data_IF_667287116090
#
_entry.id   IF_667287116090
#
_cell.length_a   1.000
_cell.length_b   1.000
_cell.length_c   1.000
_cell.angle_alpha   90.00
_cell.angle_beta   90.00
_cell.angle_gamma   90.00
#
_symmetry.space_group_name_H-M   'P 1'
#
loop_
_entity.id
_entity.type
_entity.pdbx_description
1 polymer ?
#
# COMPACT_ATOMS: atom_id res chain seq x y z
N UNK A 1 22.92 -9.64 -3.87
CA UNK A 1 22.61 -7.84 -3.90
C UNK A 1 21.29 -7.29 -4.54
N UNK A 2 20.53 -7.21 -3.86
CA UNK A 2 19.13 -6.79 -3.91
C UNK A 2 18.71 -5.44 -4.84
N UNK A 3 18.66 -5.61 -5.83
CA UNK A 3 18.28 -4.29 -6.39
C UNK A 3 17.39 -3.38 -6.16
N UNK A 4 16.30 -3.84 -6.17
CA UNK A 4 15.00 -2.88 -5.27
C UNK A 4 14.15 -3.63 -3.89
N UNK A 5 13.91 -2.43 -3.09
CA UNK A 5 12.71 -3.28 -2.12
C UNK A 5 11.66 -2.49 -2.35
N UNK A 6 10.50 -3.06 -2.26
CA UNK A 6 9.26 -2.38 -2.99
C UNK A 6 8.51 -1.81 -1.86
N UNK A 7 8.72 -2.32 -0.51
CA UNK A 7 8.04 -2.19 0.86
C UNK A 7 9.15 -1.70 1.51
N UNK A 8 8.83 -0.18 2.15
CA UNK A 8 9.42 0.57 3.29
C UNK A 8 8.43 2.06 3.49
N UNK A 9 8.59 2.16 4.62
CA UNK A 9 7.95 3.20 4.95
C UNK A 9 8.98 4.43 5.85
N UNK A 10 8.27 5.66 5.51
CA UNK A 10 8.93 6.99 6.03
C UNK A 10 7.60 7.88 6.84
N UNK A 11 7.83 8.52 8.02
CA UNK A 11 6.57 9.43 7.99
C UNK A 11 7.46 10.75 8.04
N UNK A 12 7.23 11.53 6.89
CA UNK A 12 7.57 12.48 6.99
C UNK A 12 7.68 13.66 7.85
N UNK A 13 8.66 14.47 8.38
CA UNK A 13 8.35 15.10 9.69
C UNK A 13 8.78 17.17 8.78
N UNK A 14 7.93 17.52 9.09
CA UNK A 14 7.86 19.23 8.96
C UNK A 14 7.34 20.01 10.10
N UNK A 15 8.56 20.10 11.21
CA UNK A 15 7.76 21.00 12.76
C UNK A 15 6.69 21.85 11.98
N UNK A 16 7.40 22.81 11.68
CA UNK A 16 6.68 24.05 11.43
C UNK A 16 5.16 23.76 10.65
N UNK A 17 5.43 23.03 9.77
CA UNK A 17 4.17 22.65 8.74
C UNK A 17 3.04 22.11 9.31
N UNK A 18 3.26 21.26 10.47
CA UNK A 18 2.69 20.19 11.49
C UNK A 18 1.88 20.99 12.09
N UNK A 19 2.17 22.14 12.72
CA UNK A 19 1.73 23.14 13.69
C UNK A 19 -0.07 23.58 13.26
N UNK A 20 -0.01 23.72 12.00
CA UNK A 20 -0.93 24.04 11.03
C UNK A 20 -1.92 22.47 10.88
N UNK A 21 -1.86 21.80 10.99
CA UNK A 21 -2.18 20.35 10.58
C UNK A 21 -3.44 19.96 11.91
N UNK A 22 -4.93 20.12 11.70
CA UNK A 22 -5.76 19.56 12.87
C UNK A 22 -5.36 18.47 13.38
N UNK A 23 -4.86 18.11 14.67
CA UNK A 23 -4.88 16.72 15.18
C UNK A 23 -3.90 16.24 15.31
N UNK A 24 -2.56 17.06 14.85
CA UNK A 24 -1.44 16.44 14.80
C UNK A 24 -0.43 17.33 15.44
N UNK A 25 0.55 16.55 16.46
CA UNK A 25 1.46 17.14 17.45
C UNK A 25 2.87 16.33 17.29
N UNK A 26 3.91 17.17 16.87
CA UNK A 26 5.26 16.36 17.04
C UNK A 26 6.28 16.75 18.17
N UNK A 27 6.48 15.23 18.98
CA UNK A 27 7.48 16.07 19.88
C UNK A 27 8.94 15.46 19.67
N UNK A 28 9.73 17.05 19.41
CA UNK A 28 11.11 16.58 19.19
C UNK A 28 11.89 15.75 19.98
N UNK A 29 11.22 16.25 21.26
CA UNK A 29 12.41 15.43 22.51
C UNK A 29 12.06 13.66 22.52
N UNK A 30 11.05 13.19 22.46
CA UNK A 30 10.82 11.79 22.49
C UNK A 30 10.70 11.84 21.22
N UNK A 31 11.16 12.28 20.12
CA UNK A 31 10.84 11.34 18.14
C UNK A 31 9.77 11.12 18.32
N UNK A 32 8.68 11.31 18.52
CA UNK A 32 6.79 11.09 18.63
C UNK A 32 5.73 11.85 17.44
N UNK A 33 5.41 11.31 16.47
CA UNK A 33 4.07 12.13 16.12
C UNK A 33 2.95 11.50 16.61
N UNK A 34 2.20 12.40 17.25
CA UNK A 34 0.76 11.91 17.55
C UNK A 34 -0.39 12.22 16.87
N UNK A 35 -1.24 11.33 16.47
CA UNK A 35 -2.43 11.69 15.28
C UNK A 35 -3.57 11.43 15.89
N UNK A 36 -4.32 12.35 16.11
CA UNK A 36 -5.70 12.37 16.78
C UNK A 36 -5.80 11.32 18.13
N UNK A 37 -4.39 12.01 18.91
CA UNK A 37 -4.57 10.95 19.91
C UNK A 37 -3.39 9.95 20.15
N UNK A 38 -3.23 9.09 19.44
CA UNK A 38 -2.75 8.36 19.33
C UNK A 38 -1.08 8.15 18.82
N UNK A 39 -0.61 8.04 19.46
CA UNK A 39 1.49 8.40 19.64
C UNK A 39 1.91 7.01 18.84
N UNK A 40 2.58 7.27 18.01
CA UNK A 40 3.50 6.73 16.65
C UNK A 40 5.14 7.09 17.21
N UNK A 41 5.85 6.11 18.20
CA UNK A 41 7.55 6.30 18.40
C UNK A 41 7.97 5.37 17.64
N UNK A 42 7.69 4.65 16.85
CA UNK A 42 8.64 4.21 15.95
C UNK A 42 9.51 4.65 15.20
N UNK A 43 11.00 5.66 15.82
CA UNK A 43 11.63 6.28 15.44
C UNK A 43 12.26 6.17 14.06
N UNK A 44 12.47 5.15 13.61
CA UNK A 44 13.26 4.89 12.51
C UNK A 44 12.39 5.43 11.19
N UNK A 45 10.87 5.40 11.52
CA UNK A 45 10.00 6.03 10.66
C UNK A 45 10.35 7.76 9.95
N UNK A 46 10.48 7.84 10.73
CA UNK A 46 11.19 9.76 11.17
C UNK A 46 12.74 9.82 10.10
N UNK A 47 13.53 8.84 10.08
CA UNK A 47 15.41 9.08 10.15
C UNK A 47 15.42 8.15 8.33
N UNK A 48 15.45 9.01 7.47
CA UNK A 48 15.66 8.09 6.25
C UNK A 48 16.98 7.21 5.83
N UNK A 49 18.14 8.48 6.63
CA UNK A 49 19.28 8.01 7.18
C UNK A 49 19.66 6.72 7.58
N UNK A 50 18.65 6.26 8.22
CA UNK A 50 18.73 4.77 8.95
C UNK A 50 18.33 3.69 8.36
N UNK A 51 17.38 4.10 7.38
CA UNK A 51 16.92 3.59 6.27
C UNK A 51 18.14 3.32 5.13
N UNK A 52 18.48 4.16 4.39
CA UNK A 52 19.85 4.00 3.86
C UNK A 52 20.64 2.91 4.43
N UNK A 53 21.20 3.41 5.94
CA UNK A 53 22.19 2.51 6.44
C UNK A 53 21.55 1.22 6.49
N UNK A 54 20.33 0.75 6.62
CA UNK A 54 19.97 -0.82 6.84
C UNK A 54 20.39 -1.16 5.49
N UNK A 55 19.54 -0.38 3.86
CA UNK A 55 20.38 -0.49 2.77
C UNK A 55 21.86 -1.27 2.62
N UNK A 56 22.57 -0.40 3.13
CA UNK A 56 23.87 -0.41 2.69
C UNK A 56 24.37 -1.65 3.94
N UNK A 57 23.50 -1.89 4.70
CA UNK A 57 24.14 -3.34 5.78
C UNK A 57 23.57 -4.29 4.48
N UNK A 58 22.46 -4.48 4.42
CA UNK A 58 21.75 -5.39 3.49
C UNK A 58 22.09 -6.01 2.00
N UNK A 59 23.11 -4.78 1.38
CA UNK A 59 23.30 -4.50 0.10
C UNK A 59 22.00 -4.56 -0.94
N UNK A 60 20.90 -3.76 -0.17
CA UNK A 60 19.94 -3.09 -1.22
C UNK A 60 20.11 -2.01 -1.89
N UNK A 61 20.14 -2.03 -3.01
CA UNK A 61 20.89 -1.11 -4.15
C UNK A 61 20.03 0.38 -3.79
N UNK A 62 18.35 -0.11 -3.87
CA UNK A 62 17.49 1.46 -4.11
C UNK A 62 15.97 0.34 -3.11
N UNK A 63 15.07 2.03 -2.77
CA UNK A 63 13.89 1.06 -1.64
C UNK A 63 13.10 1.70 -2.33
N UNK A 64 11.62 1.98 -3.03
CA UNK A 64 9.93 2.71 -2.39
C UNK A 64 10.16 2.73 -1.37
N UNK A 65 9.54 3.80 -1.16
CA UNK A 65 8.98 4.78 0.17
C UNK A 65 7.50 4.95 0.24
N UNK A 66 6.44 4.24 1.19
CA UNK A 66 5.36 4.86 1.04
C UNK A 66 5.25 5.44 2.47
N UNK A 67 4.30 6.06 2.52
CA UNK A 67 3.80 6.73 3.89
C UNK A 67 3.38 5.27 4.83
N UNK A 68 3.21 5.52 6.54
CA UNK A 68 2.84 4.06 6.76
C UNK A 68 1.25 4.37 7.33
N UNK A 69 1.24 3.40 7.56
CA UNK A 69 -0.87 2.90 7.86
C UNK A 69 -1.72 3.92 8.49
N UNK A 70 -0.62 4.30 9.83
CA UNK A 70 -1.16 5.37 10.92
C UNK A 70 -1.33 6.63 9.99
N UNK A 71 -0.81 7.27 8.75
CA UNK A 71 -0.84 8.44 8.76
C UNK A 71 -1.57 8.39 7.65
N UNK A 72 -2.51 7.65 6.79
CA UNK A 72 -3.96 7.21 5.92
C UNK A 72 -4.92 8.33 6.58
N UNK A 73 -5.04 8.15 8.07
CA UNK A 73 -5.99 9.09 8.40
C UNK A 73 -7.52 8.91 7.65
N UNK A 74 -8.06 8.41 7.29
CA UNK A 74 -9.54 7.94 5.96
C UNK A 74 -10.69 8.46 7.02
N UNK A 75 -10.47 8.45 8.62
CA UNK A 75 -11.94 9.02 8.94
C UNK A 75 -11.88 10.78 8.45
N UNK A 76 -10.56 11.54 8.15
CA UNK A 76 -10.75 12.83 7.93
C UNK A 76 -11.77 13.69 6.86
N UNK A 77 -12.56 14.59 7.27
CA UNK A 77 -13.22 15.17 6.30
C UNK A 77 -12.66 15.41 5.20
N UNK A 78 -13.21 15.96 4.10
CA UNK A 78 -12.58 15.68 2.90
C UNK A 78 -11.70 17.23 2.77
N UNK A 79 -11.57 18.20 2.91
CA UNK A 79 -11.35 18.92 2.95
C UNK A 79 -9.68 19.09 3.89
N UNK A 80 -10.02 18.36 5.00
CA UNK A 80 -8.49 18.59 5.54
C UNK A 80 -7.92 17.02 4.86
N UNK A 81 -8.40 15.98 4.53
CA UNK A 81 -7.83 14.81 3.97
C UNK A 81 -7.09 15.32 2.83
N UNK A 82 -7.30 16.24 2.02
CA UNK A 82 -6.98 17.04 0.73
C UNK A 82 -5.41 17.80 1.23
N UNK A 83 -5.57 18.76 2.58
CA UNK A 83 -4.15 19.52 2.99
C UNK A 83 -3.37 18.27 3.55
N UNK A 84 -4.37 17.21 4.23
CA UNK A 84 -2.79 16.18 4.95
C UNK A 84 -2.53 15.42 3.71
N UNK A 85 -3.09 15.11 2.53
CA UNK A 85 -2.45 14.24 1.48
C UNK A 85 -1.29 14.93 1.05
N UNK A 86 -1.83 16.16 0.59
CA UNK A 86 -0.60 17.26 -0.15
C UNK A 86 1.00 17.40 0.57
N UNK A 87 0.60 17.42 2.05
CA UNK A 87 1.45 17.44 3.13
C UNK A 87 1.93 16.53 3.05
N UNK A 88 1.93 14.94 3.11
CA UNK A 88 2.95 14.01 3.41
C UNK A 88 3.30 13.85 2.33
N UNK A 89 2.86 14.17 0.61
CA UNK A 89 3.10 13.54 -0.41
C UNK A 89 4.37 14.71 -0.66
N UNK A 90 4.22 15.98 -0.62
CA UNK A 90 4.89 16.74 -0.82
C UNK A 90 6.54 16.67 0.36
N UNK A 91 5.98 16.44 1.07
CA UNK A 91 7.71 15.93 2.41
C UNK A 91 8.15 14.73 2.14
N UNK A 92 7.58 13.86 1.65
CA UNK A 92 7.87 12.16 0.96
C UNK A 92 8.68 12.58 0.09
N UNK A 93 8.59 13.46 -0.74
CA UNK A 93 9.43 13.72 -2.25
C UNK A 93 10.45 14.54 -1.93
N UNK A 94 10.14 15.37 -0.79
CA UNK A 94 11.94 16.46 -0.90
C UNK A 94 12.86 15.14 0.40
N UNK A 95 12.02 14.10 1.06
CA UNK A 95 13.03 13.05 1.57
C UNK A 95 13.70 12.60 0.42
N UNK A 96 12.68 11.94 -0.57
CA UNK A 96 13.63 10.79 -1.33
C UNK A 96 14.39 11.65 -2.47
N UNK A 97 14.34 13.02 -2.87
CA UNK A 97 14.99 13.47 -3.48
C UNK A 97 16.47 14.16 -3.00
N UNK A 98 16.91 14.37 -1.67
CA UNK A 98 18.06 14.41 -0.69
C UNK A 98 18.42 13.29 -0.61
N UNK A 99 18.18 11.49 -1.78
CA UNK A 99 18.43 10.56 -1.12
C UNK A 99 19.55 10.17 -2.42
N UNK A 100 20.20 10.67 -3.09
CA UNK A 100 21.10 10.24 -4.37
C UNK A 100 20.13 8.86 -5.42
N UNK A 101 18.80 9.70 -5.45
CA UNK A 101 18.22 8.50 -5.88
C UNK A 101 18.16 6.87 -5.62
N UNK A 102 18.65 6.61 -3.89
CA UNK A 102 18.43 5.97 -3.10
C UNK A 102 16.96 5.26 -2.95
N UNK A 103 16.21 6.26 -3.11
CA UNK A 103 14.66 6.17 -2.57
C UNK A 103 13.95 7.06 -2.98
N UNK A 104 12.95 6.23 -3.96
CA UNK A 104 11.68 6.61 -4.75
C UNK A 104 10.52 7.04 -3.84
N UNK A 105 10.05 7.83 -3.82
CA UNK A 105 8.43 8.35 -3.09
C UNK A 105 7.38 7.45 -4.34
N UNK A 106 6.27 6.47 -3.01
CA UNK A 106 5.63 6.47 -3.63
C UNK A 106 4.50 7.35 -3.39
N UNK A 107 3.27 7.93 -4.36
CA UNK A 107 2.14 9.17 -3.98
C UNK A 107 1.02 8.24 -3.20
N UNK A 108 0.57 8.84 -2.16
CA UNK A 108 -0.37 8.23 -1.65
C UNK A 108 -2.28 9.14 -1.92
N UNK A 109 -2.86 8.21 -2.50
CA UNK A 109 -3.93 8.43 -2.84
C UNK A 109 -4.86 8.21 -2.02
N UNK A 110 -6.08 9.19 -1.27
CA UNK A 110 -7.10 8.78 -0.39
C UNK A 110 -8.42 8.25 -0.94
N UNK A 111 -8.32 7.18 -1.19
CA UNK A 111 -9.61 6.47 -2.25
C UNK A 111 -11.01 6.73 -1.30
N UNK A 112 -11.29 7.03 -0.34
CA UNK A 112 -12.26 7.08 0.53
C UNK A 112 -12.84 8.18 0.14
N UNK A 113 -12.26 9.70 -0.47
CA UNK A 113 -12.55 10.47 -1.31
C UNK A 113 -12.12 10.86 -2.98
N UNK A 114 -13.54 9.92 -3.65
CA UNK A 114 -12.91 9.75 -5.04
C UNK A 114 -13.29 11.04 -5.58
N UNK A 115 -13.81 12.33 -5.73
CA UNK A 115 -13.89 13.54 -5.51
C UNK A 115 -12.51 14.29 -5.78
N UNK A 116 -11.94 13.60 -4.60
CA UNK A 116 -10.52 14.75 -4.73
C UNK A 116 -9.25 13.83 -6.02
N UNK A 117 -9.14 12.85 -6.51
CA UNK A 117 -8.53 12.11 -7.28
C UNK A 117 -7.75 12.64 -8.51
N UNK A 118 -8.97 13.75 -9.07
CA UNK A 118 -8.12 13.98 -9.88
C UNK A 118 -7.90 15.59 -10.31
N UNK A 119 -7.81 16.20 -8.56
CA UNK A 119 -6.95 17.16 -8.24
C UNK A 119 -5.66 16.67 -7.53
N UNK A 120 -5.31 15.44 -7.40
CA UNK A 120 -4.30 14.45 -6.73
C UNK A 120 -3.70 14.17 -7.69
N UNK A 121 -4.05 13.63 -8.36
CA UNK A 121 -3.31 12.98 -10.07
C UNK A 121 -2.88 14.12 -10.73
N UNK A 122 -3.22 15.19 -10.72
CA UNK A 122 -2.14 16.60 -11.10
C UNK A 122 -0.77 16.64 -10.71
N UNK A 123 -0.94 16.30 -9.16
CA UNK A 123 0.20 16.49 -8.14
C UNK A 123 1.78 15.62 -8.38
N UNK A 124 0.92 14.38 -8.79
CA UNK A 124 1.55 13.02 -8.72
C UNK A 124 2.38 13.69 -10.43
N UNK A 125 1.68 13.70 -11.86
CA UNK A 125 2.36 13.83 -13.10
C UNK A 125 3.49 14.59 -12.90
N UNK A 126 3.87 15.92 -12.07
CA UNK A 126 4.34 16.90 -12.02
C UNK A 126 5.69 16.83 -10.88
N UNK A 127 5.31 15.77 -10.37
CA UNK A 127 6.48 15.75 -8.78
C UNK A 127 7.60 14.67 -9.34
N UNK A 128 7.53 13.76 -9.49
CA UNK A 128 8.88 12.95 -9.86
C UNK A 128 8.90 11.97 -8.98
N UNK A 129 7.29 11.00 -8.67
CA UNK A 129 6.90 10.03 -7.88
C UNK A 129 7.30 8.76 -8.76
N UNK A 130 7.67 7.77 -8.18
CA UNK A 130 8.16 6.36 -9.04
C UNK A 130 6.77 5.39 -8.68
N UNK A 131 5.63 5.79 -8.03
CA UNK A 131 4.44 5.00 -8.37
C UNK A 131 3.37 5.38 -7.56
N UNK A 132 2.37 4.92 -7.07
CA UNK A 132 0.91 5.32 -6.36
C UNK A 132 1.11 4.14 -4.90
N UNK A 133 0.85 4.75 -3.62
CA UNK A 133 0.73 3.89 -2.64
C UNK A 133 -0.54 4.24 -2.92
N UNK A 134 -1.68 3.12 -2.22
CA UNK A 134 -3.53 3.12 -2.23
C UNK A 134 -3.38 1.96 -0.72
N UNK A 135 -4.64 2.50 -0.06
CA UNK A 135 -4.72 1.99 0.99
C UNK A 135 -5.87 0.64 0.40
N UNK A 136 -5.16 -0.58 0.75
CA UNK A 136 -6.18 -1.38 0.77
C UNK A 136 -7.09 -1.75 1.38
N UNK A 137 -8.71 -1.16 1.70
CA UNK A 137 -9.38 -1.35 2.62
C UNK A 137 -9.08 -0.34 3.64
N UNK A 138 -9.85 -0.53 5.08
CA UNK A 138 -9.63 0.01 6.10
C UNK A 138 -10.27 1.66 6.33
N UNK A 139 -11.41 1.36 5.00
CA UNK A 139 -12.23 2.33 5.32
C UNK A 139 -13.60 1.23 4.10
N UNK A 140 -14.64 1.77 4.99
CA UNK A 140 -15.71 1.52 4.29
C UNK A 140 -16.11 1.66 2.87
N UNK A 141 -15.93 3.27 2.07
CA UNK A 141 -16.19 3.21 1.25
C UNK A 141 -14.79 2.84 0.15
N UNK A 142 -13.76 2.55 0.38
CA UNK A 142 -12.94 1.41 -0.33
C UNK A 142 -13.33 0.24 -0.63
N UNK A 143 -14.02 0.03 -1.89
CA UNK A 143 -14.49 -1.05 -2.72
C UNK A 143 -13.90 -0.85 -3.77
N UNK A 144 -12.85 -1.22 -4.32
CA UNK A 144 -12.19 -1.53 -5.54
C UNK A 144 -12.69 -1.85 -6.55
N UNK A 145 -14.05 -2.47 -6.53
CA UNK A 145 -14.68 -2.56 -8.05
C UNK A 145 -15.64 -1.52 -7.99
N UNK A 146 -16.19 -0.39 -7.60
CA UNK A 146 -16.73 0.97 -7.63
C UNK A 146 -16.61 1.20 -9.21
N UNK A 147 -17.29 1.22 -9.53
CA UNK A 147 -17.26 2.17 -10.99
C UNK A 147 -16.80 3.69 -10.77
N UNK A 148 -16.53 4.15 -9.47
CA UNK A 148 -16.41 5.73 -9.69
C UNK A 148 -15.06 5.58 -9.42
N UNK A 149 -14.35 4.38 -9.54
CA UNK A 149 -12.25 4.26 -9.54
C UNK A 149 -12.08 4.51 -11.28
N UNK A 150 -13.06 3.69 -11.93
CA UNK A 150 -13.08 3.69 -13.74
C UNK A 150 -12.03 4.54 -13.95
N UNK A 151 -12.25 5.87 -13.79
CA UNK A 151 -11.59 6.93 -14.41
C UNK A 151 -9.92 6.87 -14.06
N UNK A 152 -10.07 6.26 -12.81
CA UNK A 152 -8.85 6.12 -11.77
C UNK A 152 -7.42 5.11 -12.54
N UNK A 153 -8.60 4.61 -12.78
CA UNK A 153 -7.51 2.83 -13.53
C UNK A 153 -7.15 2.98 -14.97
N UNK A 154 -8.14 3.80 -15.48
CA UNK A 154 -7.64 4.67 -16.69
C UNK A 154 -6.27 5.78 -17.01
N UNK A 155 -6.24 5.94 -16.09
CA UNK A 155 -5.37 7.05 -15.99
C UNK A 155 -3.82 6.63 -15.13
N UNK A 156 -4.10 5.72 -13.98
CA UNK A 156 -3.23 4.62 -14.18
C UNK A 156 -2.23 3.84 -15.09
N UNK A 157 -3.40 3.47 -16.04
CA UNK A 157 -3.06 2.67 -17.50
C UNK A 157 -2.35 3.07 -18.02
N UNK A 158 -2.60 4.03 -18.14
CA UNK A 158 -1.97 5.33 -19.45
C UNK A 158 -0.63 6.09 -19.13
N UNK A 159 -0.64 6.39 -17.42
CA UNK A 159 0.59 6.81 -16.77
C UNK A 159 1.87 5.16 -16.71
N UNK A 160 1.07 3.45 -16.78
CA UNK A 160 1.73 2.47 -16.79
C UNK A 160 2.54 2.48 -15.14
N UNK A 161 1.54 2.80 -14.51
CA UNK A 161 1.84 2.95 -12.90
C UNK A 161 2.55 2.01 -12.29
N UNK A 162 3.35 1.85 -11.31
CA UNK A 162 3.44 1.12 -10.18
C UNK A 162 2.64 1.64 -9.03
N UNK A 163 1.38 0.47 -8.56
CA UNK A 163 0.88 0.70 -7.58
C UNK A 163 0.73 -0.52 -6.67
N UNK A 164 1.38 0.22 -5.54
CA UNK A 164 1.58 -0.67 -3.92
C UNK A 164 0.38 -0.37 -3.37
N UNK A 165 -0.42 -1.48 -3.05
CA UNK A 165 -1.46 -1.89 -2.25
C UNK A 165 -1.00 -2.28 -1.06
N UNK A 166 -1.12 -1.30 0.04
CA UNK A 166 -0.75 -1.92 1.40
C UNK A 166 -2.23 -1.50 2.14
N UNK A 167 -2.58 -2.91 3.45
CA UNK A 167 -3.68 -2.87 4.17
C UNK A 167 -3.28 -1.46 4.82
N UNK A 168 -4.80 -0.82 5.16
CA UNK A 168 -5.28 0.40 6.09
C UNK A 168 -5.85 -0.07 7.50
N UNK A 169 -6.39 0.50 8.57
CA UNK A 169 -6.64 0.09 9.70
C UNK A 169 -7.97 -0.81 9.32
N UNK A 170 -7.61 -2.47 9.70
CA UNK A 170 -9.02 -3.17 9.27
C UNK A 170 -10.16 -2.77 10.37
N UNK A 171 -11.52 -2.26 10.51
CA UNK A 171 -12.34 -1.64 10.99
C UNK A 171 -13.33 -2.84 11.55
N UNK A 172 -12.70 -4.33 11.70
CA UNK A 172 -13.52 -5.34 12.05
C UNK A 172 -13.56 -5.20 13.74
N UNK A 173 -14.61 -5.34 14.71
CA UNK A 173 -14.58 -5.22 15.68
C UNK A 173 -14.31 -6.56 16.59
N UNK A 174 -14.37 -7.40 15.80
CA UNK A 174 -14.02 -8.77 16.62
C UNK A 174 -12.30 -9.18 16.46
N UNK A 175 -11.70 -7.74 15.99
CA UNK A 175 -10.03 -7.97 15.66
C UNK A 175 -9.70 -7.07 16.92
N UNK A 176 -10.70 -6.93 17.72
CA UNK A 176 -9.37 -5.30 18.69
C UNK A 176 -8.21 -6.21 19.68
N UNK A 177 -8.71 -7.56 20.03
CA UNK A 177 -7.88 -8.21 20.80
C UNK A 177 -6.74 -8.84 20.41
N UNK A 178 -5.96 -8.83 20.98
CA UNK A 178 -4.63 -9.84 20.97
C UNK A 178 -3.81 -9.19 19.35
N UNK A 179 -3.57 -8.01 18.76
CA UNK A 179 -3.36 -7.29 17.93
C UNK A 179 -3.54 -8.47 16.42
N UNK A 180 -5.05 -8.51 16.77
CA UNK A 180 -5.91 -9.41 15.41
C UNK A 180 -5.59 -8.17 14.39
N UNK A 181 -5.86 -7.23 14.82
CA UNK A 181 -6.17 -6.48 13.73
C UNK A 181 -5.11 -6.05 12.68
N UNK A 182 -3.91 -6.14 13.11
CA UNK A 182 -2.84 -6.49 12.46
C UNK A 182 -2.76 -7.66 11.91
N UNK A 183 -2.85 -8.74 12.94
CA UNK A 183 -1.70 -10.17 12.44
C UNK A 183 -2.98 -10.97 11.33
N UNK A 184 -4.22 -10.75 11.09
CA UNK A 184 -5.49 -11.02 10.81
C UNK A 184 -6.30 -10.10 9.80
N UNK A 185 -6.47 -8.45 10.48
CA UNK A 185 -7.20 -7.76 9.71
C UNK A 185 -6.38 -7.28 8.30
N UNK A 186 -5.15 -6.62 8.27
CA UNK A 186 -4.02 -6.04 7.22
C UNK A 186 -4.18 -7.50 6.49
N UNK A 187 -3.82 -9.09 6.11
CA UNK A 187 -3.69 -9.36 5.55
C UNK A 187 -5.24 -9.73 4.71
N UNK A 188 -6.86 -9.65 5.45
CA UNK A 188 -7.62 -9.51 4.84
C UNK A 188 -7.66 -8.45 4.38
N UNK A 189 -7.95 -7.32 4.47
CA UNK A 189 -7.62 -6.02 4.10
C UNK A 189 -7.29 -6.68 2.37
N UNK A 190 -5.80 -6.43 2.17
CA UNK A 190 -5.22 -6.83 1.22
C UNK A 190 -6.06 -8.01 0.10
N UNK A 191 -6.28 -8.80 0.65
CA UNK A 191 -6.73 -10.23 -0.11
C UNK A 191 -8.42 -9.32 -0.99
N UNK A 192 -9.26 -8.69 0.78
CA UNK A 192 -10.42 -8.21 -0.01
C UNK A 192 -10.28 -7.13 -1.21
N UNK A 193 -9.34 -6.30 -1.29
CA UNK A 193 -8.90 -5.35 -2.20
C UNK A 193 -8.63 -6.35 -3.39
N UNK A 194 -7.71 -7.03 -3.49
CA UNK A 194 -7.40 -8.01 -4.49
C UNK A 194 -8.62 -8.43 -5.02
N UNK A 195 -9.05 -9.35 -4.41
CA UNK A 195 -10.37 -9.80 -4.84
C UNK A 195 -11.75 -8.93 -5.87
N UNK A 196 -11.82 -7.93 -5.15
CA UNK A 196 -13.00 -6.22 -5.67
C UNK A 196 -12.15 -6.58 -7.22
N UNK A 197 -11.06 -6.11 -7.62
CA UNK A 197 -9.96 -5.51 -8.13
C UNK A 197 -10.09 -6.88 -9.57
N UNK A 198 -10.29 -7.96 -8.90
CA UNK A 198 -9.65 -9.35 -9.97
C UNK A 198 -11.62 -9.86 -10.32
N UNK A 199 -12.79 -9.56 -9.62
CA UNK A 199 -14.05 -10.10 -9.92
C UNK A 199 -14.68 -9.06 -10.60
N UNK A 200 -13.98 -7.39 -10.84
CA UNK A 200 -14.32 -6.71 -11.33
C UNK A 200 -14.01 -6.52 -12.92
N UNK A 201 -12.71 -7.48 -12.66
CA UNK A 201 -11.61 -7.39 -14.13
C UNK A 201 -10.61 -6.56 -14.39
N UNK A 202 -10.49 -5.57 -13.44
CA UNK A 202 -9.79 -4.02 -13.58
C UNK A 202 -7.97 -4.63 -14.15
N UNK A 203 -7.39 -5.60 -13.53
CA UNK A 203 -6.13 -6.39 -13.68
C UNK A 203 -6.38 -6.43 -15.70
N UNK A 204 -7.52 -6.61 -15.99
CA UNK A 204 -7.55 -7.39 -17.29
C UNK A 204 -7.84 -5.94 -18.31
N UNK A 205 -8.87 -5.48 -18.30
CA UNK A 205 -9.43 -3.81 -18.18
C UNK A 205 -7.96 -3.35 -18.63
N UNK A 206 -7.04 -3.20 -17.79
CA UNK A 206 -6.43 -1.85 -17.48
C UNK A 206 -4.60 -2.35 -17.29
N UNK A 207 -3.93 -3.38 -18.36
CA UNK A 207 -3.10 -4.10 -18.17
C UNK A 207 -1.69 -4.01 -18.09
N UNK A 208 -1.66 -2.68 -18.13
CA UNK A 208 -0.23 -1.26 -17.95
C UNK A 208 -0.29 -1.03 -16.20
N UNK A 209 -1.29 -1.57 -15.68
CA UNK A 209 -0.83 -0.86 -14.38
C UNK A 209 -0.43 -2.02 -13.51
N UNK A 210 0.87 -1.77 -13.12
CA UNK A 210 1.59 -2.98 -12.38
C UNK A 210 1.19 -2.63 -10.86
N UNK A 211 0.22 -3.47 -10.55
CA UNK A 211 -0.49 -3.97 -8.90
C UNK A 211 0.54 -4.83 -8.29
N UNK A 212 1.45 -4.29 -7.45
CA UNK A 212 1.81 -4.78 -5.95
C UNK A 212 1.11 -4.75 -4.53
N UNK A 213 0.95 -5.84 -4.26
CA UNK A 213 -0.26 -6.33 -3.30
C UNK A 213 1.03 -7.05 -1.81
N UNK A 214 1.05 -5.56 -0.93
CA UNK A 214 1.60 -6.01 0.29
C UNK A 214 1.80 -7.75 1.03
N UNK A 215 2.11 -8.17 1.70
CA UNK A 215 2.19 -9.16 2.73
C UNK A 215 2.37 -10.40 2.11
N UNK A 216 2.95 -10.93 0.86
CA UNK A 216 2.39 -11.85 -0.28
C UNK A 216 1.29 -12.11 -0.87
N UNK A 217 0.78 -11.16 -0.74
CA UNK A 217 -0.73 -10.99 -1.55
C UNK A 217 -2.16 -11.00 0.03
N UNK A 218 -1.79 -11.41 0.97
CA UNK A 218 -2.68 -11.14 2.03
C UNK A 218 -3.35 -12.49 2.06
N UNK A 219 -4.40 -12.42 2.13
CA UNK A 219 -5.15 -13.98 2.43
C UNK A 219 -5.62 -14.47 0.81
N UNK A 220 -5.26 -13.71 -0.01
CA UNK A 220 -5.81 -13.82 -1.45
C UNK A 220 -5.09 -15.39 -2.32
N UNK A 221 -3.86 -15.81 -1.90
CA UNK A 221 -3.20 -16.82 -2.51
C UNK A 221 -4.11 -18.39 -1.62
N UNK A 222 -4.38 -18.18 -0.50
CA UNK A 222 -5.54 -19.24 0.10
C UNK A 222 -6.89 -19.36 -0.26
N UNK A 223 -7.65 -17.95 -0.96
CA UNK A 223 -8.81 -17.74 -1.24
C UNK A 223 -8.89 -17.74 -3.08
N UNK A 224 -7.73 -17.72 -3.98
CA UNK A 224 -8.00 -17.81 -4.91
C UNK A 224 -8.94 -19.10 -5.45
N UNK A 225 -8.56 -20.10 -5.17
CA UNK A 225 -9.18 -21.42 -5.73
C UNK A 225 -10.49 -21.31 -5.25
N UNK A 226 -11.03 -21.10 -4.04
CA UNK A 226 -12.29 -20.67 -4.29
C UNK A 226 -13.08 -19.52 -4.82
N UNK A 227 -12.45 -18.65 -5.56
CA UNK A 227 -13.28 -17.58 -6.31
C UNK A 227 -13.39 -18.45 -7.30
N UNK A 228 -11.88 -19.15 -8.01
CA UNK A 228 -12.12 -20.58 -9.68
C UNK A 228 -13.65 -20.83 -9.46
N UNK A 229 -13.97 -21.74 -8.57
CA UNK A 229 -14.60 -22.58 -8.35
C UNK A 229 -16.35 -21.53 -8.12
N UNK A 230 -16.38 -20.61 -7.58
CA UNK A 230 -16.98 -19.69 -7.72
C UNK A 230 -17.79 -19.16 -8.99
N UNK A 231 -16.65 -19.21 -9.95
CA UNK A 231 -16.63 -19.07 -11.41
C UNK A 231 -17.01 -19.81 -12.30
N UNK A 232 -16.67 -21.70 -11.41
CA UNK A 232 -17.37 -22.25 -12.51
C UNK A 232 -19.16 -22.61 -12.24
N UNK A 233 -18.88 -22.52 -10.97
CA UNK A 233 -20.31 -22.68 -10.82
C UNK A 233 -21.18 -21.34 -10.60
N UNK A 234 -20.89 -20.49 -11.61
CA UNK A 234 -21.57 -19.36 -11.32
C UNK A 234 -22.64 -18.61 -10.45
N UNK A 235 -21.68 -18.29 -9.22
CA UNK A 235 -22.29 -17.93 -7.84
C UNK A 235 -22.76 -16.46 -8.35
N UNK A 236 -23.79 -16.34 -7.83
CA UNK A 236 -24.78 -15.13 -8.00
C UNK A 236 -23.99 -13.96 -7.54
N UNK A 237 -24.03 -12.65 -8.68
CA UNK A 237 -23.33 -11.98 -8.78
C UNK A 237 -21.42 -12.14 -9.42
N UNK A 238 -21.23 -13.24 -9.47
CA UNK A 238 -20.16 -13.87 -10.55
C UNK A 238 -20.31 -13.37 -12.25
N UNK A 239 -19.65 -11.79 -12.51
CA UNK A 239 -19.72 -12.37 -13.80
C UNK A 239 -18.41 -13.35 -14.74
N UNK A 240 -18.93 -14.45 -15.49
CA UNK A 240 -18.27 -15.12 -15.94
C UNK A 240 -17.56 -14.50 -17.25
N UNK A 241 -18.10 -12.96 -18.24
CA UNK A 241 -17.28 -13.15 -19.45
C UNK A 241 -16.30 -12.51 -18.86
N UNK A 242 -15.70 -11.69 -17.49
CA UNK A 242 -13.90 -11.60 -17.19
C UNK A 242 -13.31 -12.61 -17.17
N UNK A 243 -12.42 -12.61 -17.36
CA UNK A 243 -11.02 -13.19 -16.84
C UNK A 243 -10.94 -14.04 -15.76
N UNK A 244 -10.80 -15.49 -16.28
CA UNK A 244 -11.01 -16.54 -14.65
C UNK A 244 -10.40 -15.84 -13.13
N UNK A 245 -10.36 -16.24 -12.08
CA UNK A 245 -9.70 -15.56 -11.18
C UNK A 245 -8.08 -16.07 -10.80
N UNK A 246 -7.76 -17.73 -11.14
CA UNK A 246 -6.52 -17.89 -11.23
C UNK A 246 -5.66 -17.51 -12.59
N UNK A 247 -6.35 -16.77 -13.57
CA UNK A 247 -5.45 -16.10 -14.58
C UNK A 247 -5.27 -14.93 -14.13
N UNK A 248 -6.37 -13.91 -13.95
CA UNK A 248 -6.02 -12.67 -13.23
C UNK A 248 -5.51 -12.74 -12.19
N UNK A 249 -4.80 -13.42 -11.45
CA UNK A 249 -4.17 -13.66 -10.19
C UNK A 249 -2.58 -13.00 -10.80
N UNK A 250 -2.68 -14.28 -11.53
CA UNK A 250 -1.03 -13.60 -12.63
C UNK A 250 -0.43 -12.23 -12.78
N UNK A 251 -1.74 -11.21 -12.90
CA UNK A 251 -1.53 -9.79 -13.07
C UNK A 251 -0.83 -9.62 -12.22
N UNK A 252 -0.93 -9.59 -10.74
CA UNK A 252 -0.68 -9.15 -9.31
C UNK A 252 1.15 -9.60 -9.51
N UNK A 253 2.14 -8.22 -8.77
CA UNK A 253 2.88 -8.70 -7.92
C UNK A 253 2.49 -8.97 -6.55
N UNK A 254 3.92 -9.46 -6.07
CA UNK A 254 3.53 -9.61 -4.61
C UNK A 254 4.68 -9.17 -3.75
N UNK A 255 4.74 -8.93 -2.60
CA UNK A 255 6.28 -8.94 -1.95
C UNK A 255 6.42 -10.32 -1.02
N UNK A 256 7.63 -10.57 -0.49
CA UNK A 256 7.67 -11.91 -0.27
C UNK A 256 7.48 -12.16 1.83
N UNK A 257 7.05 -11.10 1.79
CA UNK A 257 6.59 -11.07 3.09
C UNK A 257 5.49 -11.87 3.82
N UNK A 258 5.92 -13.12 4.07
CA UNK A 258 4.58 -14.41 3.92
C UNK A 258 4.93 -15.27 5.69
N UNK A 259 5.92 -14.69 6.16
CA UNK A 259 6.20 -15.36 7.65
C UNK A 259 6.60 -16.60 7.66
N UNK A 260 6.17 -17.23 6.35
CA UNK A 260 6.15 -18.57 6.33
C UNK A 260 6.51 -19.87 5.02
N UNK A 261 7.36 -20.68 4.41
CA UNK A 261 7.72 -20.88 3.68
C UNK A 261 6.72 -21.64 2.31
N UNK A 262 6.14 -22.33 3.24
CA UNK A 262 5.19 -22.79 2.90
C UNK A 262 3.86 -21.42 2.07
N UNK A 263 3.53 -20.81 2.64
CA UNK A 263 2.95 -19.53 2.21
C UNK A 263 3.69 -18.70 0.81
N UNK A 264 4.78 -18.08 1.22
CA UNK A 264 5.55 -17.79 0.24
C UNK A 264 5.83 -18.70 -1.66
N UNK A 265 5.72 -20.22 -1.04
CA UNK A 265 5.67 -21.40 -2.20
C UNK A 265 4.43 -21.33 -2.85
N UNK A 266 3.42 -20.81 -2.07
CA UNK A 266 2.07 -20.51 -2.56
C UNK A 266 1.83 -19.62 -3.29
N UNK A 267 2.06 -18.20 -2.65
CA UNK A 267 2.06 -17.36 -3.12
C UNK A 267 2.45 -17.12 -4.33
N UNK A 268 4.01 -17.65 -4.68
CA UNK A 268 4.65 -17.81 -5.81
C UNK A 268 4.24 -18.83 -7.04
N UNK A 269 3.39 -19.73 -6.90
CA UNK A 269 2.77 -20.72 -7.66
C UNK A 269 1.29 -20.10 -8.51
N UNK A 270 0.74 -18.91 -7.44
CA UNK A 270 -0.56 -18.53 -7.94
C UNK A 270 -0.18 -17.12 -8.66
N UNK A 271 0.68 -16.46 -7.93
CA UNK A 271 1.45 -14.81 -8.64
C UNK A 271 2.04 -14.83 -9.66
N UNK A 272 2.87 -16.33 -9.96
CA UNK A 272 3.87 -16.32 -10.44
C UNK A 272 5.17 -16.16 -9.68
N UNK A 273 6.32 -16.60 -9.83
CA UNK A 273 7.58 -16.76 -9.46
C UNK A 273 8.38 -15.60 -9.57
N UNK A 274 8.72 -15.03 -10.74
CA UNK A 274 8.54 -13.63 -11.43
C UNK A 274 8.18 -12.28 -10.99
N UNK A 275 7.28 -12.63 -10.53
CA UNK A 275 6.29 -12.01 -9.52
C UNK A 275 6.61 -11.48 -8.42
N UNK A 276 7.21 -12.10 -7.72
CA UNK A 276 7.75 -12.06 -5.71
C UNK A 276 8.95 -10.84 -6.02
N UNK A 277 8.46 -10.13 -5.41
CA UNK A 277 9.49 -9.09 -5.29
C UNK A 277 9.89 -8.97 -3.91
N UNK A 278 11.56 -8.28 -3.55
CA UNK A 278 11.74 -7.87 -1.96
C UNK A 278 11.27 -6.85 -1.75
N UNK A 279 10.34 -7.50 -0.46
CA UNK A 279 9.88 -6.11 0.28
C UNK A 279 10.61 -6.30 2.17
N UNK A 280 10.73 -5.71 2.44
CA UNK A 280 10.91 -5.58 4.28
C UNK A 280 10.18 -5.04 4.90
N UNK A 281 9.37 -4.40 4.56
CA UNK A 281 8.23 -4.17 5.84
C UNK A 281 8.70 -2.70 6.84
N UNK A 282 10.27 -2.48 6.18
CA UNK A 282 10.99 -1.72 6.94
C UNK A 282 10.63 -0.24 7.19
N UNK A 283 10.13 0.54 8.77
CA UNK A 283 11.05 -0.21 10.23
C UNK A 283 9.82 -0.84 10.84
N UNK A 284 8.75 -1.63 10.52
CA UNK A 284 7.96 -2.10 11.35
C UNK A 284 8.74 -3.57 11.81
N UNK A 285 8.18 -4.01 13.01
CA UNK A 285 8.71 -5.31 13.48
C UNK A 285 8.16 -6.62 13.09
N UNK A 286 6.92 -6.40 12.23
CA UNK A 286 6.29 -7.31 11.36
C UNK A 286 6.93 -7.54 9.69
N UNK A 287 7.72 -6.89 9.63
CA UNK A 287 8.81 -6.90 8.63
C UNK A 287 9.83 -7.87 8.75
N UNK A 288 10.44 -8.06 7.43
CA UNK A 288 11.35 -9.33 7.10
C UNK A 288 12.46 -8.90 8.44
N UNK A 289 12.61 -10.10 9.20
CA UNK A 289 13.94 -10.00 10.37
C UNK A 289 15.48 -9.64 9.88
N UNK A 290 16.35 -9.18 10.75
CA UNK A 290 17.15 -8.42 9.64
C UNK A 290 18.55 -9.91 10.43
N UNK A 291 18.60 -10.23 9.16
CA UNK A 291 19.18 -11.86 9.09
C UNK A 291 21.00 -11.64 8.91
#
# INVERSE_FOLDING_TARGET
MIELDVHTHLAPINAQALEAIPGVTWDPDSEALTLDGHRIGIRDLFHAERLIARMDNHQISRALVSIPPPLYRQHLPRDQALVWTRYLNDELLKITERSEGRLGALYYLPLEHPDLLNTLCEGYETGGFEGIALAAGGHAEIVYSRKEYDVLWQWLDDCKAFVFLHPGCCQDPRLTAFYLENLIGNPMETGVAAAHLMMAGVPARYPDIRFCLAHAGGTLPSLVGRMERGFDTQRPGVDTAIERPLQSAKRFYVDNIAHHPGLLTLAGQVFGQQHVMYGSDWPFPMGLADT
#
